data_IF_432395645595
#
_entry.id   IF_432395645595
#
_cell.length_a   1.000
_cell.length_b   1.000
_cell.length_c   1.000
_cell.angle_alpha   90.00
_cell.angle_beta   90.00
_cell.angle_gamma   90.00
#
_symmetry.space_group_name_H-M   'P 1'
#
loop_
_entity.id
_entity.type
_entity.pdbx_description
1 polymer ?
#
# COMPACT_ATOMS: atom_id res chain seq x y z
N UNK A 1 -5.78 8.58 -9.82
CA UNK A 1 -7.16 8.08 -9.18
C UNK A 1 -6.95 7.64 -8.01
N UNK A 2 -8.20 7.07 -7.29
CA UNK A 2 -8.39 6.59 -6.63
C UNK A 2 -9.09 5.12 -7.06
N UNK A 3 -8.76 4.22 -6.69
CA UNK A 3 -8.42 2.64 -6.87
C UNK A 3 -10.51 2.23 -6.81
N UNK A 4 -11.49 2.06 -7.66
CA UNK A 4 -12.33 2.25 -7.32
C UNK A 4 -13.17 0.57 -6.07
N UNK A 5 -13.30 1.37 -5.02
CA UNK A 5 -13.57 -0.05 -4.29
C UNK A 5 -14.41 -0.55 -4.57
N UNK A 6 -14.51 -1.97 -5.28
CA UNK A 6 -15.91 -2.29 -5.33
C UNK A 6 -16.70 -3.04 -4.59
N UNK A 7 -18.19 -2.58 -5.10
CA UNK A 7 -18.82 -2.81 -4.21
C UNK A 7 -19.47 -4.07 -3.55
N UNK A 8 -18.90 -4.93 -2.82
CA UNK A 8 -18.77 -5.90 -2.23
C UNK A 8 -20.04 -5.45 -1.24
N UNK A 9 -20.73 -6.67 -1.05
CA UNK A 9 -22.00 -6.52 -0.29
C UNK A 9 -21.28 -6.10 0.94
N UNK A 10 -22.09 -5.01 1.75
CA UNK A 10 -21.60 -4.34 3.05
C UNK A 10 -22.68 -5.21 4.35
N UNK A 11 -22.64 -7.12 4.09
CA UNK A 11 -23.26 -7.67 4.93
C UNK A 11 -22.40 -7.68 6.35
N UNK A 12 -23.43 -6.39 6.85
CA UNK A 12 -22.45 -6.12 8.24
C UNK A 12 -22.95 -7.92 9.06
N UNK A 13 -21.45 -7.85 8.77
CA UNK A 13 -21.22 -9.15 10.22
C UNK A 13 -21.44 -8.67 11.73
N UNK A 14 -22.30 -9.70 12.24
CA UNK A 14 -22.41 -8.93 13.84
C UNK A 14 -21.23 -8.80 15.10
N UNK A 15 -20.14 -9.23 14.37
CA UNK A 15 -18.62 -9.49 14.99
C UNK A 15 -18.06 -8.22 13.93
N UNK A 16 -18.25 -6.80 14.39
CA UNK A 16 -17.57 -6.17 13.83
C UNK A 16 -15.78 -5.94 13.25
N UNK A 17 -15.27 -6.38 14.41
CA UNK A 17 -14.03 -7.07 15.15
C UNK A 17 -13.51 -7.70 13.90
N UNK A 18 -14.03 -8.45 13.47
CA UNK A 18 -13.93 -9.66 12.46
C UNK A 18 -13.27 -9.00 11.01
N UNK A 19 -13.67 -7.97 10.94
CA UNK A 19 -13.45 -7.10 9.19
C UNK A 19 -12.00 -6.42 9.21
N UNK A 20 -11.33 -6.29 10.11
CA UNK A 20 -10.29 -5.77 10.64
C UNK A 20 -9.00 -6.62 10.92
N UNK A 21 -9.04 -7.87 10.50
CA UNK A 21 -8.05 -8.75 10.54
C UNK A 21 -8.45 -9.67 9.52
N UNK A 22 -7.62 -11.38 9.45
CA UNK A 22 -8.19 -12.14 9.02
C UNK A 22 -8.54 -13.50 9.76
N UNK A 23 -9.77 -14.17 10.01
CA UNK A 23 -10.33 -14.24 11.25
C UNK A 23 -10.96 -15.65 10.79
N UNK A 24 -11.10 -16.55 8.84
CA UNK A 24 -11.20 -17.65 8.52
C UNK A 24 -12.66 -17.79 8.73
N UNK A 25 -13.52 -16.34 8.87
CA UNK A 25 -15.43 -16.92 9.11
C UNK A 25 -16.11 -16.86 10.51
N UNK A 26 -14.51 -16.97 11.64
CA UNK A 26 -14.46 -17.05 13.20
C UNK A 26 -15.54 -15.81 13.37
N UNK A 27 -16.47 -15.95 13.88
CA UNK A 27 -17.42 -15.04 14.50
C UNK A 27 -17.12 -15.43 16.03
N UNK A 28 -17.76 -14.27 17.31
CA UNK A 28 -18.16 -14.07 18.47
C UNK A 28 -19.30 -15.37 19.00
N UNK A 29 -19.06 -16.42 19.50
CA UNK A 29 -20.12 -17.28 19.84
C UNK A 29 -20.94 -16.85 21.31
N UNK A 30 -22.36 -16.98 21.64
CA UNK A 30 -23.09 -16.29 22.81
C UNK A 30 -23.29 -17.49 23.04
N UNK A 31 -23.96 -17.89 24.64
CA UNK A 31 -24.27 -19.01 25.31
C UNK A 31 -24.13 -18.55 26.84
N UNK A 32 -24.93 -20.07 27.37
CA UNK A 32 -24.62 -20.09 28.42
C UNK A 32 -23.73 -20.58 29.59
N UNK A 33 -23.05 -19.99 30.55
CA UNK A 33 -22.51 -21.48 31.76
C UNK A 33 -23.69 -22.18 32.47
N UNK A 34 -23.33 -23.64 32.45
CA UNK A 34 -24.45 -24.40 33.12
C UNK A 34 -23.88 -24.86 34.36
N UNK A 35 -24.12 -24.54 35.76
CA UNK A 35 -23.49 -25.31 36.91
C UNK A 35 -24.27 -26.21 36.77
N UNK A 36 -24.23 -27.73 38.46
CA UNK A 36 -25.06 -28.21 38.54
C UNK A 36 -26.16 -28.29 39.14
N UNK A 37 -26.39 -26.96 39.67
CA UNK A 37 -27.65 -26.64 40.18
C UNK A 37 -28.74 -26.02 39.05
N UNK A 38 -28.15 -26.19 37.63
CA UNK A 38 -28.72 -25.67 36.71
C UNK A 38 -29.41 -24.04 35.94
N UNK A 39 -28.80 -23.38 37.32
CA UNK A 39 -28.76 -22.02 37.41
C UNK A 39 -28.15 -20.95 36.00
N UNK A 40 -28.42 -21.07 34.79
CA UNK A 40 -28.02 -20.63 33.55
C UNK A 40 -27.29 -19.26 33.84
N UNK A 41 -26.25 -18.56 33.24
CA UNK A 41 -25.26 -17.43 33.42
C UNK A 41 -25.23 -17.21 32.09
N UNK A 42 -24.97 -16.17 31.48
CA UNK A 42 -24.48 -15.68 30.56
C UNK A 42 -23.23 -15.89 30.01
N UNK A 43 -22.77 -16.43 29.17
CA UNK A 43 -21.14 -16.12 28.35
C UNK A 43 -20.86 -16.34 27.43
N UNK A 44 -19.55 -15.80 26.72
CA UNK A 44 -19.52 -15.53 25.44
C UNK A 44 -18.08 -15.91 25.59
N UNK A 45 -18.07 -16.80 23.95
CA UNK A 45 -16.68 -17.09 23.80
C UNK A 45 -16.13 -17.01 22.49
N UNK A 46 -14.75 -15.77 22.52
CA UNK A 46 -13.99 -15.29 21.51
C UNK A 46 -13.30 -15.81 20.80
N UNK A 47 -12.62 -15.67 19.44
CA UNK A 47 -11.86 -16.75 18.89
C UNK A 47 -10.47 -16.76 19.47
N UNK A 48 -9.67 -17.14 19.57
CA UNK A 48 -7.90 -16.68 20.12
C UNK A 48 -7.55 -16.01 18.87
N UNK A 49 -7.18 -14.99 18.88
CA UNK A 49 -6.48 -13.48 17.89
C UNK A 49 -5.64 -12.99 18.13
N UNK A 50 -4.35 -13.24 17.48
CA UNK A 50 -3.32 -13.17 17.83
C UNK A 50 -2.58 -11.44 16.30
N UNK A 51 -1.66 -10.85 17.21
CA UNK A 51 -0.97 -10.13 16.10
C UNK A 51 0.36 -10.79 16.06
N UNK A 52 0.44 -10.74 14.26
CA UNK A 52 1.78 -11.28 13.78
C UNK A 52 1.88 -10.36 12.81
N UNK A 53 3.09 -10.03 12.23
CA UNK A 53 3.88 -10.04 10.98
C UNK A 53 3.60 -10.96 9.95
N UNK A 54 3.23 -10.85 8.55
CA UNK A 54 3.66 -12.06 7.66
C UNK A 54 4.11 -11.32 6.26
N UNK A 55 4.86 -11.89 5.78
CA UNK A 55 5.90 -11.57 4.29
C UNK A 55 4.69 -11.62 3.45
N UNK A 56 4.94 -10.79 2.77
CA UNK A 56 3.87 -10.86 1.22
C UNK A 56 5.07 -10.99 -0.11
N UNK A 57 5.16 -12.04 -0.87
CA UNK A 57 6.20 -11.74 -2.24
C UNK A 57 6.30 -11.10 -2.98
N UNK A 58 4.70 -10.83 -3.31
CA UNK A 58 4.17 -9.91 -4.56
C UNK A 58 4.40 -8.59 -3.75
N UNK A 59 4.54 -8.25 -3.17
CA UNK A 59 4.87 -6.30 -2.39
C UNK A 59 6.19 -6.36 -1.63
N UNK A 60 6.81 -7.86 -1.44
CA UNK A 60 8.27 -7.39 -0.96
C UNK A 60 8.23 -6.84 0.56
N UNK A 61 7.07 -6.60 1.22
CA UNK A 61 6.75 -6.33 2.41
C UNK A 61 6.01 -7.14 3.81
N UNK A 62 6.53 -6.56 4.67
CA UNK A 62 6.16 -7.36 6.03
C UNK A 62 4.70 -7.10 6.08
N UNK A 63 3.23 -7.67 5.98
CA UNK A 63 1.86 -7.27 6.64
C UNK A 63 1.88 -7.68 8.08
N UNK A 64 1.59 -6.25 8.83
CA UNK A 64 1.64 -6.31 10.42
C UNK A 64 -0.64 -6.78 10.20
N UNK A 65 -0.92 -7.83 10.92
CA UNK A 65 -2.75 -8.23 10.68
C UNK A 65 -2.85 -8.69 11.99
N UNK A 66 -4.34 -8.49 12.66
CA UNK A 66 -4.74 -9.36 13.74
C UNK A 66 -4.90 -10.97 12.75
N UNK A 67 -4.53 -11.48 13.13
CA UNK A 67 -4.92 -13.33 12.48
C UNK A 67 -6.01 -14.17 13.56
N UNK A 68 -6.87 -14.80 12.94
CA UNK A 68 -6.87 -16.09 14.25
C UNK A 68 -6.00 -17.14 14.27
N UNK A 69 -6.09 -18.20 15.12
CA UNK A 69 -5.23 -19.62 14.89
C UNK A 69 -5.64 -20.16 13.90
N UNK A 70 -6.76 -20.39 13.30
CA UNK A 70 -7.09 -21.19 12.16
C UNK A 70 -6.52 -20.43 10.95
N UNK A 71 -6.37 -19.31 11.12
CA UNK A 71 -6.48 -18.40 9.78
C UNK A 71 -4.60 -18.59 9.97
N UNK A 72 -3.70 -18.84 10.58
CA UNK A 72 -2.67 -18.85 10.72
C UNK A 72 -2.31 -20.49 10.43
N UNK A 73 -2.46 -20.80 11.19
CA UNK A 73 -2.85 -22.78 10.65
C UNK A 73 -3.15 -22.99 9.46
N UNK A 74 -4.09 -22.09 8.64
CA UNK A 74 -4.30 -22.19 6.92
C UNK A 74 -3.14 -21.97 6.26
N UNK A 75 -2.77 -20.69 6.71
CA UNK A 75 -1.62 -19.93 5.95
C UNK A 75 -0.18 -20.60 6.02
N UNK A 76 0.19 -21.24 7.31
CA UNK A 76 1.54 -22.28 7.21
C UNK A 76 1.18 -23.19 6.25
N UNK A 77 -0.16 -24.14 6.48
CA UNK A 77 -0.05 -25.24 5.58
C UNK A 77 -0.09 -24.80 4.39
N UNK A 78 -1.03 -23.82 3.60
CA UNK A 78 -0.83 -23.17 2.06
C UNK A 78 0.67 -22.78 1.52
N UNK A 79 1.62 -22.18 2.39
CA UNK A 79 3.17 -22.00 2.29
C UNK A 79 3.80 -23.58 2.37
N UNK A 80 3.44 -24.67 2.92
CA UNK A 80 4.35 -25.61 3.21
C UNK A 80 3.59 -26.65 1.83
N UNK A 81 2.65 -26.68 1.30
CA UNK A 81 1.79 -27.51 0.21
C UNK A 81 2.83 -27.19 -0.69
N UNK A 82 3.00 -26.10 -1.07
CA UNK A 82 3.72 -25.48 -2.57
C UNK A 82 5.21 -25.92 -2.29
N UNK A 83 6.00 -25.76 -0.97
CA UNK A 83 7.39 -26.75 -0.90
C UNK A 83 7.39 -27.74 -1.41
N UNK A 84 6.49 -28.56 -0.92
CA UNK A 84 6.30 -30.24 -1.25
C UNK A 84 6.47 -30.67 -2.28
N UNK A 85 5.88 -29.56 -3.42
CA UNK A 85 6.43 -29.82 -4.80
C UNK A 85 7.43 -29.63 -5.47
N UNK A 86 8.36 -29.58 -5.05
CA UNK A 86 9.52 -28.96 -5.01
C UNK A 86 10.59 -29.39 -4.40
N UNK A 87 11.24 -30.04 -4.55
CA UNK A 87 12.98 -30.71 -3.94
C UNK A 87 14.03 -30.15 -3.66
N UNK A 88 13.59 -29.27 -2.81
CA UNK A 88 14.91 -28.38 -1.98
C UNK A 88 14.66 -27.82 -0.70
N UNK A 89 15.94 -27.63 -0.46
CA UNK A 89 16.52 -27.85 1.29
C UNK A 89 15.41 -27.63 1.94
N UNK A 90 15.42 -27.64 3.42
CA UNK A 90 14.50 -27.59 4.56
C UNK A 90 14.77 -26.09 5.28
N UNK A 91 14.99 -25.06 4.93
CA UNK A 91 15.80 -24.01 4.92
C UNK A 91 15.06 -22.80 3.64
N UNK A 92 14.84 -21.63 4.03
CA UNK A 92 14.11 -20.53 3.55
C UNK A 92 12.53 -20.90 3.90
N UNK A 93 11.27 -21.39 4.31
CA UNK A 93 10.30 -20.95 4.72
C UNK A 93 9.83 -20.19 5.20
N UNK A 94 9.95 -18.67 4.43
CA UNK A 94 9.49 -17.41 5.02
C UNK A 94 8.96 -16.78 3.94
N UNK A 95 8.76 -17.60 2.55
CA UNK A 95 7.93 -16.73 1.48
C UNK A 95 6.60 -17.81 1.16
N UNK A 96 5.71 -16.96 0.87
CA UNK A 96 4.33 -17.42 -0.29
C UNK A 96 3.08 -17.48 0.58
N UNK A 97 3.10 -17.76 1.64
CA UNK A 97 2.39 -18.17 2.52
C UNK A 97 1.29 -17.02 2.68
N UNK A 98 1.10 -15.99 2.65
CA UNK A 98 0.45 -14.67 2.80
C UNK A 98 -1.00 -15.07 2.02
N UNK A 99 0.04 -14.63 0.41
CA UNK A 99 -0.68 -14.12 -0.92
C UNK A 99 -1.04 -15.18 -1.13
N UNK A 100 -1.14 -16.87 -1.46
CA UNK A 100 -1.92 -17.61 -2.14
C UNK A 100 -2.96 -17.61 -1.10
N UNK A 101 -3.12 -17.35 0.47
CA UNK A 101 -4.45 -17.61 1.03
C UNK A 101 -4.88 -16.67 0.51
N UNK A 102 -4.49 -15.30 0.67
CA UNK A 102 -5.49 -14.11 0.43
C UNK A 102 -6.16 -14.10 -0.47
N UNK A 103 -5.70 -14.39 -2.25
CA UNK A 103 -5.70 -15.01 -2.88
C UNK A 103 -7.28 -16.18 -3.12
N UNK A 104 -6.76 -17.61 -2.83
CA UNK A 104 -7.96 -18.75 -3.43
C UNK A 104 -8.63 -18.35 -2.24
N UNK A 105 -9.02 -17.50 -0.99
CA UNK A 105 -10.10 -17.74 -0.07
C UNK A 105 -11.27 -17.06 -0.75
N UNK A 106 -12.20 -16.91 -0.35
CA UNK A 106 -13.82 -16.40 -0.36
C UNK A 106 -13.97 -15.26 -0.15
N UNK A 107 -14.54 -14.03 -0.54
CA UNK A 107 -14.65 -12.97 0.53
C UNK A 107 -14.88 -12.56 1.45
N UNK A 108 -16.15 -13.49 1.69
CA UNK A 108 -17.07 -13.70 3.15
C UNK A 108 -16.08 -14.26 3.98
N UNK A 109 -15.11 -15.08 3.78
CA UNK A 109 -14.32 -15.73 4.78
C UNK A 109 -13.13 -14.25 5.49
N UNK A 110 -12.61 -13.81 4.55
CA UNK A 110 -11.31 -12.90 4.26
C UNK A 110 -11.48 -11.73 4.98
N UNK A 111 -12.56 -10.66 4.76
CA UNK A 111 -13.01 -9.62 5.21
C UNK A 111 -12.50 -8.72 4.46
N UNK A 112 -13.33 -7.18 5.12
CA UNK A 112 -12.64 -6.18 4.59
C UNK A 112 -10.59 -5.85 4.39
N UNK A 113 -10.35 -6.21 5.64
CA UNK A 113 -8.52 -5.91 5.77
C UNK A 113 -8.32 -6.92 4.81
N UNK A 114 -8.57 -8.60 4.69
CA UNK A 114 -7.48 -9.24 3.87
C UNK A 114 -8.39 -8.87 2.53
N UNK A 115 -9.64 -8.57 1.74
CA UNK A 115 -10.03 -7.96 0.70
C UNK A 115 -9.02 -6.85 0.40
N UNK A 116 -8.97 -6.05 1.33
CA UNK A 116 -7.83 -4.76 1.43
C UNK A 116 -6.84 -5.32 0.77
N UNK A 117 -5.86 -6.24 1.34
CA UNK A 117 -4.48 -6.95 1.08
C UNK A 117 -4.47 -7.64 -0.28
N UNK A 118 -5.56 -8.45 -0.70
CA UNK A 118 -5.68 -8.92 -2.07
C UNK A 118 -5.72 -7.63 -3.42
N UNK A 119 -6.40 -6.49 -2.89
CA UNK A 119 -6.47 -5.73 -4.06
C UNK A 119 -4.62 -4.69 -3.93
N UNK A 120 -4.09 -4.82 -3.05
CA UNK A 120 -2.54 -4.60 -2.77
C UNK A 120 -1.95 -5.12 -3.66
N UNK A 121 -2.20 -6.81 -3.30
CA UNK A 121 -1.10 -7.79 -3.72
C UNK A 121 -1.78 -7.84 -6.03
N UNK A 122 -2.69 -7.87 -6.18
CA UNK A 122 -3.12 -7.50 -7.25
C UNK A 122 -2.46 -6.10 -8.24
N UNK A 123 -2.81 -5.02 -7.54
CA UNK A 123 -1.94 -3.71 -8.30
C UNK A 123 -0.71 -3.62 -7.95
N UNK A 124 -0.03 -4.80 -7.64
CA UNK A 124 1.73 -4.66 -7.53
C UNK A 124 1.99 -5.90 -8.29
N UNK A 125 0.73 -7.20 -8.92
CA UNK A 125 1.51 -7.98 -9.74
C UNK A 125 0.86 -7.69 -11.09
N UNK A 126 0.01 -6.35 -11.33
CA UNK A 126 -0.07 -5.79 -12.54
C UNK A 126 1.21 -4.94 -13.32
N UNK A 127 1.74 -3.80 -11.91
CA UNK A 127 2.90 -3.18 -11.97
C UNK A 127 4.01 -4.09 -12.30
N UNK A 128 4.26 -5.63 -12.00
CA UNK A 128 5.18 -5.97 -12.26
C UNK A 128 5.12 -6.62 -13.49
N UNK A 129 3.62 -6.67 -14.54
CA UNK A 129 3.40 -7.17 -15.62
C UNK A 129 3.58 -6.05 -16.49
N UNK A 130 3.24 -4.95 -15.97
CA UNK A 130 3.26 -3.65 -16.84
C UNK A 130 4.46 -2.92 -16.37
N UNK A 131 5.56 -3.47 -16.95
CA UNK A 131 6.73 -2.86 -17.56
C UNK A 131 6.99 -3.32 -18.99
N UNK A 132 6.57 -2.46 -19.91
CA UNK A 132 6.89 -3.01 -21.25
C UNK A 132 8.01 -1.75 -21.23
N UNK A 133 9.11 -2.52 -22.40
CA UNK A 133 8.97 -1.38 -23.01
C UNK A 133 9.04 -0.23 -23.66
N UNK A 134 9.26 0.16 -22.81
CA UNK A 134 8.94 2.02 -22.98
C UNK A 134 9.98 2.94 -22.70
N UNK A 135 11.69 2.52 -23.46
CA UNK A 135 13.04 3.23 -23.46
C UNK A 135 13.91 2.68 -24.58
N UNK A 136 12.96 2.70 -26.11
CA UNK A 136 13.83 2.45 -27.00
C UNK A 136 13.75 3.31 -27.93
N UNK A 137 14.81 4.06 -28.13
CA UNK A 137 15.20 4.37 -29.45
C UNK A 137 16.80 4.36 -29.63
N UNK A 138 17.00 4.23 -31.24
CA UNK A 138 17.42 3.68 -31.86
C UNK A 138 19.07 3.88 -32.71
N UNK A 139 20.07 3.63 -32.94
CA UNK A 139 20.94 3.37 -33.94
C UNK A 139 22.27 3.60 -32.92
N UNK A 140 23.47 2.50 -34.07
CA UNK A 140 23.62 2.05 -35.11
C UNK A 140 24.94 0.89 -34.87
N UNK A 141 24.72 -0.16 -35.16
CA UNK A 141 26.17 -0.66 -36.44
C UNK A 141 27.62 -0.78 -35.82
N UNK A 142 27.81 -2.65 -36.06
CA UNK A 142 29.28 -2.90 -36.30
C UNK A 142 30.27 -2.07 -35.61
N UNK A 143 32.05 -2.25 -35.11
CA UNK A 143 32.17 -3.42 -34.08
C UNK A 143 33.08 -3.53 -33.22
N UNK A 144 34.23 -4.10 -32.54
CA UNK A 144 34.69 -5.68 -33.31
C UNK A 144 35.38 -6.02 -32.24
N UNK A 145 36.54 -7.15 -32.92
CA UNK A 145 36.98 -7.91 -31.26
C UNK A 145 37.82 -6.96 -30.86
N UNK A 146 38.24 -7.14 -29.68
CA UNK A 146 39.61 -6.76 -28.98
C UNK A 146 39.55 -7.15 -27.06
N UNK A 147 40.41 -7.64 -26.77
CA UNK A 147 40.54 -8.27 -25.32
C UNK A 147 40.68 -7.61 -24.09
N UNK A 148 41.07 -8.40 -23.48
CA UNK A 148 40.71 -8.00 -21.23
C UNK A 148 41.39 -7.45 -21.02
N UNK A 149 41.03 -6.46 -20.12
CA UNK A 149 41.66 -6.24 -19.13
C UNK A 149 40.68 -5.60 -17.90
N UNK A 150 41.21 -6.28 -16.64
CA UNK A 150 40.43 -6.33 -15.40
C UNK A 150 40.73 -5.41 -14.53
N UNK A 151 40.33 -4.23 -15.31
CA UNK A 151 40.05 -2.84 -13.99
C UNK A 151 38.53 -2.47 -13.98
N UNK A 152 37.73 -2.39 -15.14
CA UNK A 152 36.60 -1.56 -15.39
C UNK A 152 35.48 -2.14 -14.08
N UNK A 153 35.72 -2.82 -13.64
CA UNK A 153 34.54 -3.40 -12.85
C UNK A 153 34.72 -2.40 -11.32
N UNK A 154 35.76 -2.25 -11.07
CA UNK A 154 36.22 -1.35 -9.55
C UNK A 154 35.18 -0.31 -9.81
N UNK A 155 35.48 0.92 -10.83
CA UNK A 155 34.69 1.95 -11.08
C UNK A 155 33.21 2.32 -10.77
N UNK A 156 32.32 0.98 -11.80
CA UNK A 156 31.16 1.27 -11.55
C UNK A 156 30.41 1.24 -10.04
N UNK A 157 31.28 -0.40 -9.66
CA UNK A 157 30.80 -0.17 -8.04
C UNK A 157 30.73 1.08 -7.63
N UNK A 158 32.03 1.25 -7.20
CA UNK A 158 32.11 2.42 -6.48
C UNK A 158 31.04 3.77 -7.11
N UNK A 159 30.80 4.14 -8.44
CA UNK A 159 29.46 4.62 -8.57
C UNK A 159 28.27 4.31 -8.13
N UNK A 160 28.12 2.99 -8.25
CA UNK A 160 26.90 3.19 -7.77
C UNK A 160 26.42 2.60 -6.08
N UNK A 161 27.47 2.41 -5.58
CA UNK A 161 27.76 2.75 -4.41
C UNK A 161 27.54 3.98 -4.05
N UNK A 162 27.81 5.52 -4.65
CA UNK A 162 27.90 6.84 -4.43
C UNK A 162 26.44 7.17 -4.65
N UNK A 163 25.77 6.53 -5.79
CA UNK A 163 24.55 6.72 -6.31
C UNK A 163 23.09 6.19 -5.73
N UNK A 164 23.18 5.13 -4.73
CA UNK A 164 22.84 4.66 -3.70
C UNK A 164 22.65 5.02 -2.85
N UNK A 165 24.14 5.98 -2.24
CA UNK A 165 24.13 6.46 -0.95
C UNK A 165 23.77 7.60 -1.11
N UNK A 166 23.32 8.73 -2.33
CA UNK A 166 22.96 9.71 -2.65
C UNK A 166 21.28 9.44 -2.80
N UNK A 167 20.53 8.54 -3.38
CA UNK A 167 19.23 8.10 -2.97
C UNK A 167 18.67 7.97 -1.51
N UNK A 168 19.72 7.53 -1.01
CA UNK A 168 19.60 7.09 1.07
C UNK A 168 19.47 8.67 1.46
N UNK A 169 20.18 9.42 1.44
CA UNK A 169 20.26 10.55 2.04
C UNK A 169 19.05 11.40 1.15
N UNK A 170 18.96 11.63 0.16
CA UNK A 170 17.69 12.21 -0.33
C UNK A 170 16.22 11.71 0.34
N UNK A 171 16.08 10.23 0.51
CA UNK A 171 15.10 9.38 0.93
C UNK A 171 14.76 9.99 2.54
N UNK A 172 16.11 9.97 3.05
CA UNK A 172 16.16 10.76 4.42
C UNK A 172 15.83 11.89 4.31
N UNK A 173 15.91 12.91 4.00
CA UNK A 173 15.63 14.48 3.64
C UNK A 173 14.21 14.16 3.61
N UNK A 174 13.58 13.77 2.62
CA UNK A 174 12.12 13.54 2.07
C UNK A 174 11.32 13.19 3.48
N UNK A 175 11.73 12.34 4.33
CA UNK A 175 11.64 12.26 5.74
C UNK A 175 11.33 13.27 6.83
N UNK A 176 12.44 13.56 6.96
CA UNK A 176 12.83 14.91 8.26
C UNK A 176 11.41 16.06 7.40
N UNK A 177 11.51 15.97 5.91
CA UNK A 177 10.37 17.31 5.78
C UNK A 177 8.95 16.58 5.95
N UNK A 178 8.74 15.14 5.95
CA UNK A 178 7.33 14.58 6.02
C UNK A 178 7.14 14.41 7.81
N UNK A 179 8.36 14.56 8.62
CA UNK A 179 8.16 14.18 10.18
C UNK A 179 8.21 15.81 10.58
N UNK A 180 8.68 16.39 9.85
CA UNK A 180 8.43 18.18 10.52
C UNK A 180 6.87 17.94 10.46
N UNK A 181 6.49 19.05 11.47
CA UNK A 181 4.98 19.59 11.68
C UNK A 181 5.10 20.94 10.53
N UNK A 182 4.15 21.40 10.44
CA UNK A 182 4.16 22.16 9.38
C UNK A 182 4.07 23.30 10.30
N UNK A 183 5.29 24.41 10.47
CA UNK A 183 4.92 25.78 11.57
C UNK A 183 4.19 26.81 10.76
N UNK A 184 3.51 27.56 11.65
CA UNK A 184 3.01 28.90 10.91
C UNK A 184 4.07 29.97 10.11
N UNK A 185 5.19 29.72 10.61
CA UNK A 185 6.53 30.21 9.29
C UNK A 185 7.01 29.38 8.36
N UNK A 186 6.70 28.09 7.92
CA UNK A 186 6.59 27.32 6.82
C UNK A 186 5.18 27.76 5.82
N UNK A 187 3.92 27.85 6.54
CA UNK A 187 2.76 28.35 5.81
C UNK A 187 2.81 29.87 5.71
N UNK A 188 3.80 30.81 6.06
CA UNK A 188 3.50 32.22 5.73
C UNK A 188 4.85 32.35 5.00
N UNK A 189 6.15 31.37 4.71
CA UNK A 189 6.94 31.25 3.46
C UNK A 189 5.91 30.77 2.23
N UNK A 190 5.43 29.48 1.95
CA UNK A 190 4.45 29.04 1.30
C UNK A 190 3.99 30.00 0.61
N UNK A 191 2.95 30.70 1.71
CA UNK A 191 2.04 31.87 1.05
C UNK A 191 3.07 33.11 0.46
N UNK A 192 3.53 33.43 0.96
CA UNK A 192 4.95 34.46 0.03
C UNK A 192 5.44 34.22 -1.02
N UNK A 193 6.27 32.66 -0.85
CA UNK A 193 6.32 32.43 -2.60
C UNK A 193 4.97 32.09 -3.40
N UNK A 194 4.14 31.82 -3.39
CA UNK A 194 2.44 31.99 -4.04
C UNK A 194 2.20 32.97 -4.39
N UNK A 195 2.49 34.05 -3.80
CA UNK A 195 2.57 35.40 -3.35
C UNK A 195 3.42 36.39 -4.61
N UNK A 196 4.69 35.59 -5.13
CA UNK A 196 5.73 36.40 -5.43
C UNK A 196 5.63 36.25 -6.53
N UNK A 197 5.19 34.52 -7.20
CA UNK A 197 4.87 33.78 -8.15
C UNK A 197 3.78 34.16 -8.95
N UNK A 198 2.76 35.06 -8.32
CA UNK A 198 1.57 35.26 -8.68
C UNK A 198 2.03 36.93 -9.35
N UNK A 199 3.27 38.18 -9.25
CA UNK A 199 3.05 38.95 -8.85
C UNK A 199 2.40 39.77 -7.92
N UNK A 200 2.30 39.28 -6.97
CA UNK A 200 1.20 40.09 -5.88
C UNK A 200 1.95 40.40 -4.51
N UNK A 201 2.08 42.21 -4.72
CA UNK A 201 3.10 42.78 -3.53
C UNK A 201 2.27 42.28 -2.11
N UNK A 202 0.97 42.18 -1.53
CA UNK A 202 0.19 42.11 -0.40
C UNK A 202 -0.37 41.02 -0.62
N UNK A 203 -1.14 40.72 0.74
CA UNK A 203 -2.25 39.78 0.86
C UNK A 203 -3.22 40.02 0.08
N UNK A 204 -4.04 39.82 -0.77
CA UNK A 204 -5.14 40.09 -1.35
C UNK A 204 -6.11 40.22 -0.11
N UNK A 205 -6.44 41.42 -0.46
CA UNK A 205 -8.11 41.96 0.48
C UNK A 205 -9.17 41.35 -0.05
N UNK A 206 -10.35 40.81 1.40
CA UNK A 206 -11.44 40.21 0.68
C UNK A 206 -12.49 40.84 -0.20
N UNK A 207 -11.71 42.24 0.05
CA UNK A 207 -12.90 42.85 -1.21
C UNK A 207 -12.43 42.56 -2.67
N UNK A 208 -10.81 42.46 -2.73
CA UNK A 208 -10.04 42.15 -4.22
C UNK A 208 -10.16 41.07 -4.75
N UNK A 209 -10.35 40.09 -3.90
CA UNK A 209 -10.82 38.56 -4.04
C UNK A 209 -12.21 38.12 -4.82
N UNK A 210 -13.25 38.66 -3.78
CA UNK A 210 -14.58 38.73 -4.37
C UNK A 210 -14.53 40.05 -5.89
N UNK A 211 -14.46 40.97 -5.25
CA UNK A 211 -14.09 41.32 -7.35
C UNK A 211 -13.06 40.35 -8.34
N UNK A 212 -12.22 40.08 -7.97
CA UNK A 212 -11.58 38.91 -8.89
C UNK A 212 -12.71 37.28 -9.10
N UNK A 213 -12.85 37.10 -8.27
CA UNK A 213 -14.07 36.01 -8.42
C UNK A 213 -15.09 36.12 -9.49
N UNK A 214 -15.58 37.35 -9.42
CA UNK A 214 -17.26 37.72 -9.71
C UNK A 214 -16.42 38.24 -11.30
N UNK A 215 -15.24 38.82 -11.54
CA UNK A 215 -15.03 39.25 -12.69
C UNK A 215 -14.37 37.95 -13.48
N UNK A 216 -13.88 36.91 -13.05
CA UNK A 216 -13.74 35.56 -13.75
C UNK A 216 -14.45 34.15 -13.59
N UNK A 217 -15.56 34.66 -12.84
CA UNK A 217 -16.22 33.33 -12.77
C UNK A 217 -16.81 32.88 -13.28
N UNK A 218 -17.21 33.07 -14.84
CA UNK A 218 -17.24 32.16 -16.00
C UNK A 218 -16.17 31.55 -16.56
N UNK A 219 -14.51 31.91 -16.60
CA UNK A 219 -13.53 31.46 -16.78
C UNK A 219 -13.34 29.90 -15.83
N UNK A 220 -13.56 30.70 -14.66
CA UNK A 220 -13.03 29.75 -13.38
C UNK A 220 -14.20 28.47 -13.45
N UNK A 221 -15.47 28.74 -13.71
CA UNK A 221 -16.53 27.24 -13.84
C UNK A 221 -16.12 26.97 -14.59
N UNK A 222 -15.99 27.49 -15.86
CA UNK A 222 -15.72 26.47 -16.94
C UNK A 222 -14.40 25.42 -17.04
N UNK A 223 -13.59 26.46 -16.34
CA UNK A 223 -11.92 25.63 -16.47
C UNK A 223 -12.14 24.63 -15.17
N UNK A 224 -12.75 24.53 -13.90
CA UNK A 224 -13.61 23.06 -13.13
C UNK A 224 -14.29 22.20 -14.13
N UNK A 225 -15.16 22.89 -14.82
CA UNK A 225 -16.02 21.54 -15.66
C UNK A 225 -15.27 20.69 -16.35
N UNK A 226 -14.19 21.57 -17.35
CA UNK A 226 -13.21 20.87 -18.09
C UNK A 226 -12.07 20.22 -17.21
N UNK A 227 -11.42 20.50 -16.41
CA UNK A 227 -10.72 19.53 -15.21
C UNK A 227 -12.08 18.35 -15.09
N UNK A 228 -13.05 18.23 -14.36
CA UNK A 228 -13.84 17.59 -13.93
C UNK A 228 -14.44 16.34 -15.25
N UNK A 229 -13.91 16.63 -16.93
CA UNK A 229 -14.04 15.90 -18.22
C UNK A 229 -12.95 15.26 -18.68
N UNK A 230 -11.73 15.76 -17.88
CA UNK A 230 -10.34 15.21 -18.19
C UNK A 230 -9.94 14.19 -17.65
N UNK A 231 -10.32 13.48 -16.00
CA UNK A 231 -10.08 12.62 -15.34
C UNK A 231 -11.23 11.31 -15.53
N UNK A 232 -11.81 11.46 -16.12
CA UNK A 232 -12.71 10.18 -16.68
C UNK A 232 -12.46 9.92 -17.63
#
# INVERSE_FOLDING_TARGET
>A
MFPTIPVYSIVSQPFKRSQLGLFQGKTKQYGNNVPFSKHKTRRTWLPNVQRKRLFSDTMGEEVRVKLTTRALRTIKKVSSTIFMHRHAKQEELQHGGLDNYVENSSATILGWQGMRIRLKIREHGEQSSTTPTSAAAPISTIETNAEVPSAKVAVSVSEAKAKRQAKIKARAELRSIAESQPTMLDAQRVREMVMKTLGLETQPNARQTIAFLERHRKTLVKAAQFNVKTTL
#
